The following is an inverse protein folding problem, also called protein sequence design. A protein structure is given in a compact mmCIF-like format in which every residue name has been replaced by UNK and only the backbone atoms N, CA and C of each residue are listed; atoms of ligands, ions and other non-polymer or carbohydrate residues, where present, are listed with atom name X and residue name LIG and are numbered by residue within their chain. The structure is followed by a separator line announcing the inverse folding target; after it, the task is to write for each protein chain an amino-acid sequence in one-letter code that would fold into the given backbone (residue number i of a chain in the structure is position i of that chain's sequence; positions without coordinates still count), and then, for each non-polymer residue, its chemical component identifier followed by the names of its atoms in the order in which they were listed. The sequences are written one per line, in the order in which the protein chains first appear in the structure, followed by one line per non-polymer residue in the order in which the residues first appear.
data_IF_756858929222
#
_entry.id   IF_756858929222
#
_cell.length_a   1.000
_cell.length_b   1.000
_cell.length_c   1.000
_cell.angle_alpha   90.00
_cell.angle_beta   90.00
_cell.angle_gamma   90.00
#
_symmetry.space_group_name_H-M   'P 1'
#
loop_
_entity.id
_entity.type
_entity.pdbx_description
1 polymer ?
#
# COMPACT_ATOMS: atom_id res chain seq x y z
N UNK A 1 -19.10 13.99 -7.36
CA UNK A 1 -17.72 13.47 -7.44
C UNK A 1 -16.77 13.66 -8.25
N UNK A 2 -15.51 14.43 -7.83
CA UNK A 2 -14.55 14.49 -9.39
C UNK A 2 -13.69 13.47 -9.25
N UNK A 3 -14.07 12.26 -10.06
CA UNK A 3 -13.13 11.11 -10.53
C UNK A 3 -11.50 11.00 -10.21
N UNK A 4 -10.77 10.32 -9.30
CA UNK A 4 -9.68 10.54 -8.67
C UNK A 4 -8.67 10.01 -10.15
N UNK A 5 -8.01 10.49 -10.33
CA UNK A 5 -6.65 10.14 -11.21
C UNK A 5 -6.17 8.86 -10.38
N UNK A 6 -5.85 7.56 -11.39
CA UNK A 6 -4.89 6.51 -11.22
C UNK A 6 -4.04 6.30 -12.13
N UNK A 7 -2.75 5.68 -11.58
CA UNK A 7 -1.65 5.62 -12.85
C UNK A 7 -0.97 4.25 -12.58
N UNK A 8 -0.75 3.69 -13.60
CA UNK A 8 0.20 2.41 -13.68
C UNK A 8 1.65 2.88 -14.40
N UNK A 9 2.45 2.60 -13.63
CA UNK A 9 3.97 2.67 -13.75
C UNK A 9 4.94 1.58 -14.21
N UNK A 10 5.41 1.37 -15.34
CA UNK A 10 5.94 0.43 -15.38
C UNK A 10 7.52 0.58 -15.16
N UNK A 11 8.23 -0.12 -14.35
CA UNK A 11 9.40 0.36 -13.86
C UNK A 11 10.60 -1.67 -14.12
N UNK A 12 11.49 -1.40 -14.93
CA UNK A 12 12.00 -2.94 -15.42
C UNK A 12 13.18 -2.85 -14.20
N UNK A 13 13.23 -2.24 -12.89
CA UNK A 13 14.71 -2.31 -12.24
C UNK A 13 14.11 -1.92 -11.38
N UNK A 14 14.90 -2.61 -10.29
CA UNK A 14 14.46 -2.71 -8.13
C UNK A 14 14.83 -1.07 -7.78
N UNK A 15 16.17 -0.84 -8.08
CA UNK A 15 16.57 0.37 -8.07
C UNK A 15 15.97 1.23 -7.85
N UNK A 16 15.82 1.82 -9.15
CA UNK A 16 14.67 3.00 -9.53
C UNK A 16 13.69 2.95 -9.56
N UNK A 17 12.79 1.73 -8.92
CA UNK A 17 11.50 1.27 -8.37
C UNK A 17 11.02 1.70 -7.00
N UNK A 18 12.82 1.54 -6.57
CA UNK A 18 12.85 1.98 -4.57
C UNK A 18 13.09 3.40 -4.78
N UNK A 19 13.80 4.03 -5.28
CA UNK A 19 13.98 5.18 -5.51
C UNK A 19 12.54 6.55 -5.76
N UNK A 20 12.37 5.91 -7.31
CA UNK A 20 10.97 6.18 -7.81
C UNK A 20 9.83 6.49 -6.08
N UNK A 21 9.81 5.13 -5.19
CA UNK A 21 8.45 5.44 -4.31
C UNK A 21 9.38 6.53 -3.41
N UNK A 22 10.09 6.46 -2.84
CA UNK A 22 10.82 7.09 -2.50
C UNK A 22 11.24 9.26 -2.36
N UNK A 23 10.91 9.09 -3.73
CA UNK A 23 10.59 10.39 -4.55
C UNK A 23 9.13 10.86 -4.12
N UNK A 24 8.58 9.93 -4.48
CA UNK A 24 6.95 10.09 -4.37
C UNK A 24 6.42 10.48 -2.84
N UNK A 25 6.94 9.60 -2.19
CA UNK A 25 6.52 9.73 -0.42
C UNK A 25 7.37 10.62 0.16
N UNK A 26 8.55 11.18 -0.03
CA UNK A 26 9.43 11.68 1.25
C UNK A 26 10.15 12.93 0.14
N UNK A 27 10.25 12.97 -0.93
CA UNK A 27 11.44 13.63 -1.64
C UNK A 27 10.65 14.53 -2.73
N UNK A 28 11.85 14.67 -3.81
CA UNK A 28 10.57 15.87 -4.98
C UNK A 28 9.96 15.06 -6.25
N UNK A 29 8.70 15.64 -5.59
CA UNK A 29 7.82 14.86 -6.41
C UNK A 29 8.32 14.87 -7.90
N UNK A 30 8.01 13.50 -8.84
CA UNK A 30 8.51 14.07 -10.34
C UNK A 30 7.52 14.81 -10.91
N UNK A 31 7.79 15.57 -12.40
CA UNK A 31 6.75 16.92 -12.41
C UNK A 31 5.75 16.33 -13.08
N UNK A 32 5.87 14.62 -13.59
CA UNK A 32 4.23 13.92 -13.96
C UNK A 32 3.45 14.17 -12.56
N UNK A 33 3.65 14.43 -12.01
CA UNK A 33 2.98 13.70 -10.37
C UNK A 33 3.03 15.67 -9.58
N UNK A 34 3.10 16.42 -9.97
CA UNK A 34 2.96 17.75 -9.56
C UNK A 34 1.67 17.96 -8.96
N UNK A 35 0.54 17.96 -8.74
CA UNK A 35 -0.76 17.51 -8.35
C UNK A 35 -0.58 17.08 -6.86
N UNK A 36 0.04 15.94 -6.81
CA UNK A 36 0.55 15.45 -5.23
C UNK A 36 1.97 16.02 -4.75
N UNK A 37 2.73 16.74 -5.00
CA UNK A 37 3.91 17.28 -4.84
C UNK A 37 3.22 17.73 -2.72
N UNK A 38 2.19 17.98 -2.55
CA UNK A 38 2.11 18.58 -0.83
C UNK A 38 0.64 17.32 -0.57
N UNK A 39 0.63 16.23 -0.49
CA UNK A 39 -0.07 15.35 -0.74
C UNK A 39 0.43 14.17 -0.29
N UNK A 40 -0.10 13.86 1.23
CA UNK A 40 0.15 12.71 1.89
C UNK A 40 0.00 10.94 1.21
N UNK A 41 1.07 10.58 0.87
CA UNK A 41 0.93 9.26 0.41
C UNK A 41 1.41 8.12 1.58
N UNK A 42 1.23 6.82 1.31
CA UNK A 42 1.42 5.75 2.15
C UNK A 42 1.56 4.71 1.12
N UNK A 43 2.83 3.60 1.24
CA UNK A 43 2.95 2.60 0.29
C UNK A 43 2.54 0.88 1.17
N UNK A 44 1.42 0.59 0.25
CA UNK A 44 1.53 -0.35 0.10
C UNK A 44 2.36 -1.78 -0.44
N UNK A 45 3.07 -2.23 0.04
CA UNK A 45 4.32 -3.22 0.27
C UNK A 45 4.10 -4.52 0.79
N UNK A 46 5.08 -4.95 0.10
CA UNK A 46 5.65 -6.30 1.73
C UNK A 46 6.76 -5.51 2.39
N UNK A 47 7.53 -4.56 1.56
CA UNK A 47 8.26 -4.34 2.81
C UNK A 47 7.84 -3.31 4.04
N UNK A 48 6.48 -2.36 3.61
CA UNK A 48 5.92 -2.31 5.06
C UNK A 48 4.81 -3.08 5.31
N UNK A 49 4.42 -4.20 5.35
CA UNK A 49 4.36 -5.17 6.01
C UNK A 49 5.37 -5.60 7.19
N UNK A 50 6.04 -5.93 6.44
CA UNK A 50 7.14 -6.54 7.26
C UNK A 50 7.74 -5.35 8.37
N UNK A 51 7.88 -4.44 8.40
CA UNK A 51 8.17 -3.37 9.23
C UNK A 51 7.33 -3.23 10.29
N UNK A 52 5.79 -3.73 10.25
CA UNK A 52 4.51 -3.65 11.11
C UNK A 52 5.23 -4.72 11.93
N UNK A 53 5.39 -6.01 11.10
CA UNK A 53 5.45 -7.48 11.81
C UNK A 53 6.92 -7.62 12.72
N UNK A 54 7.33 -7.15 12.25
CA UNK A 54 9.50 -6.56 13.13
C UNK A 54 9.12 -5.38 13.94
N UNK A 55 8.00 -4.36 14.02
CA UNK A 55 7.67 -3.82 15.55
C UNK A 55 6.88 -4.09 16.33
N UNK A 56 5.68 -5.29 15.86
CA UNK A 56 5.13 -6.13 16.73
C UNK A 56 5.94 -6.67 17.47
N UNK A 57 6.52 -7.56 16.85
CA UNK A 57 7.58 -8.74 17.24
C UNK A 57 8.77 -7.97 18.44
N UNK A 58 8.79 -6.93 18.52
CA UNK A 58 9.95 -6.63 18.87
C UNK A 58 9.71 -5.87 20.17
N UNK A 59 8.75 -4.91 19.76
CA UNK A 59 7.34 -4.43 20.92
C UNK A 59 6.69 -4.63 21.25
N UNK A 60 6.32 -5.65 20.93
CA UNK A 60 4.86 -6.46 21.40
C UNK A 60 3.88 -5.25 21.30
N UNK A 61 3.71 -4.50 19.93
CA UNK A 61 2.83 -3.40 20.01
C UNK A 61 2.00 -3.58 18.78
N UNK A 62 0.85 -3.86 18.48
CA UNK A 62 -0.11 -3.91 17.46
C UNK A 62 -0.08 -2.82 17.06
N UNK A 63 0.01 -2.27 15.31
CA UNK A 63 -0.86 -1.35 14.64
C UNK A 63 -1.42 -1.21 13.53
N UNK A 64 -1.21 -2.45 12.66
CA UNK A 64 -2.55 -2.82 11.78
C UNK A 64 -3.71 -3.57 12.55
N UNK A 65 -3.73 -4.16 13.63
CA UNK A 65 -4.66 -5.29 13.77
C UNK A 65 -4.88 -5.36 15.25
N UNK A 66 -4.98 -3.96 16.12
CA UNK A 66 -5.18 -3.76 17.33
C UNK A 66 -6.46 -4.30 17.84
N UNK A 67 -7.52 -4.23 16.91
CA UNK A 67 -8.73 -4.94 17.80
C UNK A 67 -8.68 -6.27 17.30
N UNK A 68 -7.62 -7.29 17.55
CA UNK A 68 -8.12 -9.18 17.83
C UNK A 68 -6.59 -9.51 18.11
N UNK A 69 -7.05 -10.43 18.68
CA UNK A 69 -6.02 -10.89 19.39
C UNK A 69 -4.71 -11.89 18.85
N UNK A 70 -5.03 -11.87 17.48
CA UNK A 70 -4.14 -12.79 16.94
C UNK A 70 -3.26 -11.10 16.07
N UNK A 71 -1.77 -12.16 16.17
CA UNK A 71 -0.41 -11.47 15.60
C UNK A 71 -0.72 -11.25 14.34
N UNK A 72 0.11 -9.91 13.85
CA UNK A 72 -0.23 -9.84 11.46
C UNK A 72 0.73 -10.86 11.36
N UNK A 73 1.89 -11.49 11.94
CA UNK A 73 2.80 -12.59 12.25
C UNK A 73 1.76 -13.86 11.45
N UNK A 74 1.10 -14.23 12.15
CA UNK A 74 0.80 -15.36 12.38
C UNK A 74 -0.75 -15.51 11.54
N UNK A 75 -1.24 -14.67 10.58
CA UNK A 75 -1.92 -14.33 9.78
C UNK A 75 -2.15 -15.30 8.63
N UNK A 76 -2.62 -15.33 7.72
CA UNK A 76 -2.05 -15.83 6.04
C UNK A 76 -1.52 -14.25 5.01
N UNK A 77 -1.00 -14.82 3.89
CA UNK A 77 -0.65 -13.56 3.29
C UNK A 77 -1.51 -12.79 2.64
N UNK A 78 -3.20 -13.38 2.29
CA UNK A 78 -4.04 -12.75 2.23
C UNK A 78 -4.55 -11.71 3.06
N UNK A 79 -5.05 -12.22 4.57
CA UNK A 79 -5.46 -11.43 5.70
C UNK A 79 -4.27 -10.65 6.33
N UNK A 80 -3.15 -10.50 5.88
CA UNK A 80 -1.98 -9.55 6.13
C UNK A 80 -2.33 -8.40 4.99
N UNK A 81 -2.24 -8.80 4.14
CA UNK A 81 -2.59 -7.80 2.81
C UNK A 81 -3.72 -6.96 3.25
N UNK A 82 -5.23 -7.63 3.35
CA UNK A 82 -6.43 -7.04 3.94
C UNK A 82 -5.75 -6.40 4.60
N UNK A 83 -5.25 -6.60 6.07
CA UNK A 83 -5.23 -5.75 7.51
C UNK A 83 -4.32 -4.42 6.78
N UNK A 84 -3.10 -4.23 6.07
CA UNK A 84 -2.84 -3.36 5.47
C UNK A 84 -3.38 -2.75 4.75
N UNK A 85 -3.94 -3.09 4.07
CA UNK A 85 -4.74 -2.16 3.07
C UNK A 85 -6.29 -1.05 3.65
N UNK A 86 -6.79 -2.16 4.84
CA UNK A 86 -8.24 -1.55 5.79
C UNK A 86 -7.32 -0.08 6.72
N UNK A 87 -5.79 -0.83 7.29
CA UNK A 87 -4.77 0.20 8.22
C UNK A 87 -4.52 1.50 7.29
N UNK A 88 -4.13 1.75 5.70
CA UNK A 88 -3.70 2.30 4.95
C UNK A 88 -5.08 3.04 5.12
N UNK A 89 -5.98 2.39 4.31
CA UNK A 89 -7.79 3.08 4.13
C UNK A 89 -7.85 3.91 5.30
N UNK A 90 -8.02 3.44 6.66
CA UNK A 90 -8.30 4.12 7.78
C UNK A 90 -7.25 5.58 8.06
N UNK A 91 -6.27 5.78 7.69
CA UNK A 91 -5.43 6.64 7.37
C UNK A 91 -5.66 8.10 6.72
N UNK A 92 -6.55 7.46 6.02
CA UNK A 92 -7.22 8.63 5.09
C UNK A 92 -5.95 9.06 3.93
N UNK A 93 -5.21 8.69 3.75
CA UNK A 93 -3.95 9.10 2.64
C UNK A 93 -4.46 10.09 0.95
N UNK A 94 -3.91 10.86 0.81
CA UNK A 94 -4.62 10.94 -0.16
C UNK A 94 -4.23 10.66 -1.73
N UNK A 95 -3.49 9.48 -1.59
CA UNK A 95 -3.05 8.48 -2.23
C UNK A 95 -2.25 7.41 -1.89
N UNK A 96 -2.53 6.36 -2.62
CA UNK A 96 -2.04 5.21 -2.18
C UNK A 96 -0.85 4.74 -3.50
N UNK A 97 0.54 3.93 -3.08
CA UNK A 97 1.21 3.60 -3.84
C UNK A 97 1.21 2.32 -3.67
N UNK A 98 1.19 1.35 -4.48
CA UNK A 98 1.07 -0.08 -4.70
C UNK A 98 2.14 -0.76 -5.15
N UNK A 99 2.86 -1.36 -4.22
CA UNK A 99 3.79 -2.72 -5.45
C UNK A 99 3.80 -3.54 -5.24
N UNK A 100 3.48 -4.55 -6.12
CA UNK A 100 3.50 -5.99 -6.57
C UNK A 100 2.17 -6.21 -5.31
N UNK A 101 0.87 -5.37 -5.40
CA UNK A 101 -0.34 -5.67 -4.52
C UNK A 101 -0.80 -7.12 -4.26
N UNK A 102 -0.71 -7.52 -5.48
CA UNK A 102 -1.41 -9.35 -5.69
C UNK A 102 -0.41 -10.95 -5.66
N UNK A 103 0.60 -10.83 -5.31
CA UNK A 103 1.68 -11.44 -5.12
C UNK A 103 1.83 -12.18 -3.93
N UNK A 104 1.92 -13.65 -3.98
CA UNK A 104 1.79 -14.87 -2.83
C UNK A 104 0.11 -14.64 -2.53
N UNK A 105 -1.02 -14.66 -3.46
CA UNK A 105 -2.04 -14.94 -3.15
C UNK A 105 -2.60 -15.74 -4.04
N UNK A 106 -3.80 -16.87 -3.09
CA UNK A 106 -5.02 -17.68 -4.42
C UNK A 106 -5.30 -16.72 -4.33
N UNK A 107 -6.37 -17.45 -5.45
CA UNK A 107 -7.18 -16.53 -6.60
C UNK A 107 -8.29 -15.77 -6.07
N UNK A 108 -8.71 -16.61 -4.86
CA UNK A 108 -10.18 -15.82 -3.80
C UNK A 108 -9.78 -14.36 -2.95
N UNK A 109 -8.61 -14.72 -2.31
CA UNK A 109 -7.83 -13.63 -1.89
C UNK A 109 -7.21 -12.38 -2.80
N UNK A 110 -7.08 -12.87 -3.98
CA UNK A 110 -6.71 -11.73 -5.19
C UNK A 110 -8.13 -10.98 -5.28
N UNK A 111 -9.29 -12.15 -5.70
CA UNK A 111 -10.45 -11.13 -6.06
C UNK A 111 -10.46 -10.14 -5.09
N UNK A 112 -10.65 -10.91 -3.38
CA UNK A 112 -11.00 -9.85 -2.49
C UNK A 112 -10.37 -8.83 -2.22
N UNK A 113 -9.04 -8.29 -2.45
CA UNK A 113 -8.30 -7.49 -3.25
C UNK A 113 -8.41 -6.40 -3.54
N UNK A 114 -8.48 -7.31 -4.78
CA UNK A 114 -9.34 -6.20 -5.93
C UNK A 114 -10.77 -5.55 -5.91
N UNK A 115 -11.29 -5.87 -5.01
CA UNK A 115 -12.65 -5.37 -4.53
C UNK A 115 -12.72 -4.46 -3.61
N UNK A 116 -11.63 -4.32 -2.68
CA UNK A 116 -11.14 -3.86 -1.66
C UNK A 116 -10.62 -2.20 -2.60
N UNK A 117 -9.45 -2.73 -3.21
CA UNK A 117 -9.19 -1.67 -4.28
C UNK A 117 -9.82 -0.61 -5.08
N UNK A 118 -10.76 -1.36 -5.60
CA UNK A 118 -11.76 -0.73 -6.33
C UNK A 118 -12.73 -0.12 -5.52
N UNK A 119 -12.71 -0.13 -4.48
CA UNK A 119 -13.66 0.88 -3.38
C UNK A 119 -13.00 1.93 -3.00
N UNK A 120 -11.55 1.66 -2.79
CA UNK A 120 -10.71 2.59 -2.38
C UNK A 120 -10.30 4.02 -3.55
N UNK A 121 -10.28 3.17 -4.42
CA UNK A 121 -9.78 4.03 -5.77
C UNK A 121 -11.26 5.29 -6.19
N UNK A 122 -12.31 4.80 -5.87
CA UNK A 122 -13.17 5.86 -5.76
C UNK A 122 -13.07 7.24 -5.11
N UNK A 123 -12.68 7.29 -3.91
CA UNK A 123 -12.36 8.59 -2.67
C UNK A 123 -10.64 8.48 -2.94
N UNK A 124 -9.82 7.72 -3.56
CA UNK A 124 -7.79 7.49 -3.13
C UNK A 124 -7.29 7.41 -4.16
N UNK A 125 -6.12 8.16 -4.68
CA UNK A 125 -5.86 8.31 -6.06
C UNK A 125 -4.79 6.84 -5.75
N UNK A 126 -4.20 6.18 -6.79
CA UNK A 126 -3.47 5.04 -6.86
C UNK A 126 -2.63 4.47 -7.80
N UNK A 127 -1.24 4.45 -7.59
CA UNK A 127 -0.08 4.53 -8.32
C UNK A 127 -0.13 3.01 -7.77
N UNK A 128 0.01 2.36 -8.72
CA UNK A 128 0.59 0.79 -9.29
C UNK A 128 1.98 1.33 -9.96
N UNK A 129 2.58 0.28 -9.44
CA UNK A 129 3.94 -0.31 -10.31
C UNK A 129 3.95 -1.22 -10.23
N UNK A 130 4.39 -1.43 -11.45
CA UNK A 130 4.50 -2.55 -12.12
C UNK A 130 5.86 -2.96 -12.57
N UNK A 131 6.38 -3.97 -12.06
CA UNK A 131 7.72 -4.62 -12.93
C UNK A 131 7.93 -5.97 -13.75
#
# INVERSE_FOLDING_TARGET
MNKKEHWAIFINNNSRKSQFIKNLLEGPTPSEFKDLAHKEGLLFSKITLNKFIDEEERHDIKIINQHTDQKLKTMSSGEQKKALLAYIFQLKPDFIVLDNPLDNLDTDSQNDLKVSLKDISKTTSIIQLIS
#
